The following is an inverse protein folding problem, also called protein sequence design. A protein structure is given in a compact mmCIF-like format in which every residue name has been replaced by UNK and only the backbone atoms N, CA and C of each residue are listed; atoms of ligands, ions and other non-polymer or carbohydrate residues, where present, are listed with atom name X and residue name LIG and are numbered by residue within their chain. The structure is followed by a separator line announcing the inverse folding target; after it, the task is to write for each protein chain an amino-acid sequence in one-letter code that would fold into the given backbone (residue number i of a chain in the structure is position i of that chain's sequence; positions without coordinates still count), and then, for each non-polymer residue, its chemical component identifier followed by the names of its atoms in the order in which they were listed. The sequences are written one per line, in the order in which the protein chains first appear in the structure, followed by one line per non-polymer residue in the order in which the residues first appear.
data_IF_390561384085
#
_entry.id   IF_390561384085
#
_cell.length_a   1.000
_cell.length_b   1.000
_cell.length_c   1.000
_cell.angle_alpha   90.00
_cell.angle_beta   90.00
_cell.angle_gamma   90.00
#
_symmetry.space_group_name_H-M   'P 1'
#
loop_
_entity.id
_entity.type
_entity.pdbx_description
1 polymer ?
#
# COMPACT_ATOMS: atom_id res chain seq x y z
N UNK A 1 -10.47 1.87 14.72
CA UNK A 1 -9.69 1.33 13.04
C UNK A 1 -8.84 0.78 12.68
N UNK A 2 -8.73 0.14 11.37
CA UNK A 2 -7.14 -0.66 11.33
C UNK A 2 -7.11 -0.52 9.24
N UNK A 3 -6.14 -0.45 9.24
CA UNK A 3 -5.44 -0.15 7.88
C UNK A 3 -4.75 -1.72 7.34
N UNK A 4 -4.93 -1.72 5.77
CA UNK A 4 -4.62 -2.90 5.14
C UNK A 4 -4.98 -2.76 3.62
N UNK A 5 -3.89 -3.15 3.10
CA UNK A 5 -3.90 -3.76 1.46
C UNK A 5 -5.39 -4.32 1.28
N UNK A 6 -5.88 -3.73 0.34
CA UNK A 6 -7.19 -3.98 -0.18
C UNK A 6 -6.97 -5.74 -0.71
N UNK A 7 -8.11 -6.25 -1.20
CA UNK A 7 -7.64 -7.90 -1.90
C UNK A 7 -7.38 -7.82 -3.49
N UNK A 8 -7.48 -6.41 -4.08
CA UNK A 8 -7.07 -5.99 -5.31
C UNK A 8 -5.68 -5.93 -5.25
N UNK A 9 -4.78 -5.78 -4.48
CA UNK A 9 -3.19 -5.77 -4.15
C UNK A 9 -2.79 -7.08 -3.89
N UNK A 10 -1.87 -6.88 -5.62
CA UNK A 10 -1.11 -8.52 -5.45
C UNK A 10 -0.01 -8.65 -4.27
N UNK A 11 0.14 -10.09 -4.00
CA UNK A 11 1.14 -10.54 -3.14
C UNK A 11 2.46 -9.81 -3.58
N UNK A 12 2.74 -9.66 -4.83
CA UNK A 12 4.08 -8.86 -4.88
C UNK A 12 4.55 -7.91 -4.42
N UNK A 13 3.31 -6.81 -4.66
CA UNK A 13 3.23 -5.73 -4.19
C UNK A 13 3.65 -5.78 -2.63
N UNK A 14 2.41 -6.66 -2.26
CA UNK A 14 2.50 -6.96 -0.44
C UNK A 14 3.66 -7.01 0.32
N UNK A 15 4.70 -7.76 -0.41
CA UNK A 15 6.40 -8.22 -0.26
C UNK A 15 7.09 -6.95 -0.37
N UNK A 16 6.92 -5.92 -1.73
CA UNK A 16 7.62 -5.01 -1.23
C UNK A 16 7.35 -3.28 -0.63
N UNK A 17 5.78 -3.57 -0.09
CA UNK A 17 5.27 -2.40 0.19
C UNK A 17 4.86 -2.93 1.96
N UNK A 18 4.56 -2.24 2.98
CA UNK A 18 4.14 -2.87 3.99
C UNK A 18 3.03 -1.43 4.77
N UNK A 19 2.00 -1.88 5.23
CA UNK A 19 1.65 -0.44 5.93
C UNK A 19 1.30 -1.09 7.53
N UNK A 20 1.14 -0.02 8.09
CA UNK A 20 0.99 -0.43 9.98
C UNK A 20 -0.35 -0.13 10.08
N UNK A 21 -0.68 -1.18 10.44
CA UNK A 21 -2.57 -1.33 11.15
C UNK A 21 -3.06 -0.44 11.86
N UNK A 22 -2.22 0.20 13.11
CA UNK A 22 -2.74 1.34 13.58
C UNK A 22 -2.84 2.90 13.26
N UNK A 23 -1.42 2.88 12.60
CA UNK A 23 -1.04 4.58 11.87
C UNK A 23 -1.59 4.97 10.51
N UNK A 24 -1.50 3.36 9.62
CA UNK A 24 -1.61 3.66 8.11
C UNK A 24 -0.56 4.01 7.52
N UNK A 25 0.73 4.23 8.05
CA UNK A 25 2.26 4.66 7.89
C UNK A 25 2.44 3.34 6.69
N UNK A 26 3.13 3.71 5.46
CA UNK A 26 3.41 2.47 4.57
C UNK A 26 4.99 2.99 4.03
N UNK A 27 5.18 1.96 4.37
CA UNK A 27 6.76 1.94 4.26
C UNK A 27 7.38 0.54 3.06
N UNK A 28 8.47 1.00 2.28
CA UNK A 28 9.43 -0.02 1.55
C UNK A 28 9.78 -1.60 2.68
N UNK A 29 9.55 -2.54 1.81
CA UNK A 29 10.32 -3.77 2.61
C UNK A 29 11.10 -4.62 1.87
N UNK A 30 10.93 -4.09 0.39
CA UNK A 30 11.99 -4.85 -0.27
C UNK A 30 12.52 -4.06 -1.35
N UNK A 31 12.87 -4.52 -2.03
CA UNK A 31 14.22 -3.87 -3.52
C UNK A 31 13.33 -3.13 -4.47
N UNK A 32 13.46 -1.59 -4.62
CA UNK A 32 12.49 -1.19 -5.73
C UNK A 32 13.83 -0.60 -6.37
N UNK A 33 13.69 -1.15 -7.65
CA UNK A 33 14.53 -0.78 -8.98
C UNK A 33 13.79 -0.03 -10.30
N UNK A 34 13.99 0.77 -10.69
CA UNK A 34 13.53 1.96 -11.06
C UNK A 34 13.29 1.40 -12.50
N UNK A 35 14.12 0.89 -13.52
CA UNK A 35 14.40 -0.50 -14.15
C UNK A 35 13.50 -1.36 -14.99
N UNK A 36 12.92 -1.97 -13.05
CA UNK A 36 11.86 -2.80 -13.26
C UNK A 36 10.37 -2.34 -13.43
N UNK A 37 9.98 -1.61 -12.77
CA UNK A 37 9.49 -0.60 -12.39
C UNK A 37 8.95 0.77 -11.76
N UNK A 38 8.74 1.37 -12.72
CA UNK A 38 8.26 3.10 -12.33
C UNK A 38 7.61 3.77 -11.50
N UNK A 39 6.41 2.52 -11.51
CA UNK A 39 4.99 2.91 -10.23
C UNK A 39 4.14 1.96 -9.81
N UNK A 40 3.57 2.11 -8.81
CA UNK A 40 2.92 1.13 -8.24
C UNK A 40 1.20 1.97 -7.91
N UNK A 41 0.17 1.28 -7.49
CA UNK A 41 -0.62 1.52 -7.57
C UNK A 41 -1.58 0.73 -6.11
N UNK A 42 -1.54 1.33 -5.20
CA UNK A 42 -1.87 0.72 -3.98
C UNK A 42 -3.16 0.72 -3.13
N UNK A 43 -4.20 -0.16 -3.56
CA UNK A 43 -5.75 0.57 -2.92
C UNK A 43 -5.70 -0.08 -1.49
N UNK A 44 -6.36 0.82 -0.54
CA UNK A 44 -5.41 0.75 1.05
C UNK A 44 -6.93 0.63 1.45
N UNK A 45 -7.39 -0.31 2.54
CA UNK A 45 -9.20 0.03 3.15
C UNK A 45 -8.59 0.16 4.45
N UNK A 46 -9.52 1.09 4.67
CA UNK A 46 -9.53 1.03 6.40
C UNK A 46 -11.08 0.80 6.94
N UNK A 47 -10.93 -0.05 8.03
CA UNK A 47 -11.96 -0.69 8.08
C UNK A 47 -11.80 -0.13 10.01
N UNK A 48 -13.72 0.17 10.56
CA UNK A 48 -13.99 0.44 11.57
C UNK A 48 -14.11 -0.69 12.29
N UNK A 49 -14.74 -0.81 14.01
CA UNK A 49 -14.64 -1.80 14.82
C UNK A 49 -16.07 -1.70 15.17
N UNK A 50 -17.27 -1.46 14.31
CA UNK A 50 -18.65 -1.52 14.28
C UNK A 50 -19.02 -2.70 14.03
N UNK A 51 -20.45 -2.72 14.65
CA UNK A 51 -21.18 -3.70 13.97
C UNK A 51 -22.46 -3.51 13.21
N UNK A 52 -22.66 -3.89 11.85
CA UNK A 52 -21.64 -4.71 11.25
C UNK A 52 -20.46 -3.39 10.84
N UNK A 53 -19.27 -3.69 10.35
CA UNK A 53 -17.91 -2.91 10.70
C UNK A 53 -18.39 -1.90 9.23
N UNK A 54 -17.81 -1.06 8.89
CA UNK A 54 -17.87 -0.27 7.97
C UNK A 54 -16.61 0.23 7.35
N UNK A 55 -16.40 0.15 6.02
CA UNK A 55 -14.83 0.29 5.62
C UNK A 55 -14.96 1.32 4.59
N UNK A 56 -13.46 2.09 4.66
CA UNK A 56 -13.36 3.27 3.80
C UNK A 56 -11.76 2.85 2.61
N UNK A 57 -12.14 2.73 1.77
CA UNK A 57 -10.97 2.72 0.57
C UNK A 57 -10.37 4.40 -0.12
N UNK A 58 -8.87 3.99 -0.38
CA UNK A 58 -8.23 5.05 -1.04
C UNK A 58 -7.14 4.51 -2.16
N UNK A 59 -6.83 5.29 -2.67
CA UNK A 59 -5.85 4.94 -4.09
C UNK A 59 -4.94 5.66 -3.38
N UNK A 60 -3.23 5.49 -3.09
CA UNK A 60 -2.09 5.42 -3.41
C UNK A 60 -0.94 5.22 -4.20
N UNK A 61 -1.33 6.37 -5.35
CA UNK A 61 -0.04 6.40 -6.60
C UNK A 61 1.47 6.72 -6.03
N UNK A 62 2.49 5.63 -6.32
CA UNK A 62 3.59 5.55 -6.17
C UNK A 62 4.61 6.01 -7.09
N UNK A 63 5.46 6.80 -7.46
CA UNK A 63 6.58 7.21 -8.31
C UNK A 63 8.01 6.55 -8.08
N UNK A 64 8.37 5.95 -8.39
CA UNK A 64 9.85 5.12 -8.19
C UNK A 64 10.47 6.25 -9.00
N UNK A 65 11.48 7.27 -7.84
CA UNK A 65 12.16 8.29 -8.39
C UNK A 65 13.70 7.43 -9.19
N UNK A 66 14.32 7.74 -10.18
CA UNK A 66 15.50 7.46 -10.89
C UNK A 66 16.21 8.21 -10.18
N UNK A 67 17.62 7.17 -9.58
CA UNK A 67 18.55 8.16 -8.30
C UNK A 67 19.54 9.07 -9.64
N UNK A 68 19.52 8.93 -11.29
CA UNK A 68 20.56 9.26 -11.99
C UNK A 68 20.20 10.22 -13.21
N UNK A 69 18.73 10.81 -12.75
CA UNK A 69 18.19 12.43 -13.11
C UNK A 69 18.85 13.67 -12.31
#
# INVERSE_FOLDING_TARGET
IYYSFSNAVSEKIQDLFKIDEKSGEIRTAGELDFEDTQSYDLEIEAKDQGWPPLSGHCRVELEVLDVND
#
